data_IF_361497121291
#
_entry.id   IF_361497121291
#
_cell.length_a   1.000
_cell.length_b   1.000
_cell.length_c   1.000
_cell.angle_alpha   90.00
_cell.angle_beta   90.00
_cell.angle_gamma   90.00
#
_symmetry.space_group_name_H-M   'P 1'
#
loop_
_entity.id
_entity.type
_entity.pdbx_description
1 polymer ?
#
# COMPACT_ATOMS: atom_id res chain seq x y z
N UNK A 1 -56.65 -21.19 58.04
CA UNK A 1 -56.51 -22.32 58.40
C UNK A 1 -54.57 -22.47 58.63
N UNK A 2 -53.75 -21.58 59.50
CA UNK A 2 -53.39 -22.00 61.30
C UNK A 2 -52.63 -22.91 61.44
N UNK A 3 -51.49 -22.67 62.53
CA UNK A 3 -50.71 -22.32 62.64
C UNK A 3 -49.90 -23.36 63.35
N UNK A 4 -48.50 -23.13 64.16
CA UNK A 4 -48.03 -23.57 65.15
C UNK A 4 -46.26 -24.59 64.88
N UNK A 5 -45.53 -24.76 65.69
CA UNK A 5 -44.42 -23.97 66.81
C UNK A 5 -43.36 -24.16 66.99
N UNK A 6 -43.10 -23.44 67.55
CA UNK A 6 -41.62 -23.31 67.71
C UNK A 6 -41.24 -24.46 69.27
N UNK A 7 -40.16 -24.57 70.02
CA UNK A 7 -39.42 -24.50 70.62
C UNK A 7 -37.63 -24.33 70.58
N UNK A 8 -37.34 -23.47 71.37
CA UNK A 8 -36.08 -23.03 72.04
C UNK A 8 -35.65 -24.06 73.17
N UNK A 9 -33.88 -24.27 72.93
CA UNK A 9 -33.91 -24.33 74.16
C UNK A 9 -32.24 -24.49 73.80
N UNK A 10 -31.29 -23.88 74.24
CA UNK A 10 -30.54 -23.75 75.86
C UNK A 10 -29.43 -23.70 75.45
N UNK A 11 -29.05 -22.43 75.78
CA UNK A 11 -26.91 -22.40 76.01
C UNK A 11 -26.46 -23.40 76.77
N UNK A 12 -24.86 -23.67 76.58
CA UNK A 12 -23.92 -23.76 77.64
C UNK A 12 -22.41 -23.56 76.91
N UNK A 13 -21.74 -22.73 77.45
CA UNK A 13 -20.37 -22.34 77.15
C UNK A 13 -19.52 -23.15 77.37
N UNK A 14 -18.39 -23.74 76.81
CA UNK A 14 -16.95 -24.61 77.21
C UNK A 14 -16.02 -23.56 75.96
N UNK A 15 -15.03 -22.75 76.34
CA UNK A 15 -14.11 -22.59 76.18
C UNK A 15 -12.76 -23.41 76.37
N UNK A 16 -12.02 -23.87 75.63
CA UNK A 16 -11.06 -24.55 75.34
C UNK A 16 -9.91 -24.31 74.36
N UNK A 17 -8.88 -23.02 74.60
CA UNK A 17 -7.39 -22.93 74.23
C UNK A 17 -6.93 -23.64 73.28
N UNK A 18 -7.12 -23.67 72.25
CA UNK A 18 -5.40 -24.54 71.62
C UNK A 18 -4.89 -23.22 70.67
N UNK A 19 -3.51 -22.93 71.15
CA UNK A 19 -2.75 -22.68 70.57
C UNK A 19 -2.30 -24.09 69.50
N UNK A 20 -2.64 -23.50 68.42
CA UNK A 20 -1.81 -24.42 67.17
C UNK A 20 -1.81 -23.58 66.27
N UNK A 21 0.15 -23.00 66.25
CA UNK A 21 0.33 -22.13 65.34
C UNK A 21 0.65 -23.06 64.00
N UNK A 22 -0.01 -22.80 62.95
CA UNK A 22 -0.40 -22.77 61.57
C UNK A 22 1.05 -22.02 60.94
N UNK A 23 1.59 -22.68 60.22
CA UNK A 23 2.83 -21.88 59.82
C UNK A 23 2.37 -22.29 57.94
N UNK A 24 1.80 -20.83 57.98
CA UNK A 24 1.15 -21.10 56.57
C UNK A 24 2.67 -20.70 55.01
N UNK A 25 2.96 -22.13 54.81
CA UNK A 25 4.10 -21.90 53.87
C UNK A 25 3.82 -21.66 52.36
N UNK A 26 3.22 -19.80 52.37
CA UNK A 26 3.46 -19.06 51.13
C UNK A 26 4.57 -19.71 50.08
N UNK A 27 3.42 -20.77 49.35
CA UNK A 27 4.52 -21.37 48.22
C UNK A 27 4.69 -20.12 47.11
N UNK A 28 5.86 -19.25 46.97
CA UNK A 28 5.64 -18.44 46.00
C UNK A 28 6.09 -19.23 44.43
N UNK A 29 4.64 -18.82 43.82
CA UNK A 29 4.79 -19.16 43.00
C UNK A 29 5.58 -18.64 41.41
N UNK A 30 6.27 -19.06 41.40
CA UNK A 30 7.68 -18.62 40.18
C UNK A 30 7.09 -18.89 39.07
N UNK A 31 5.90 -18.32 38.88
CA UNK A 31 5.28 -17.83 37.11
C UNK A 31 6.92 -17.05 36.37
N UNK A 32 7.71 -18.51 35.93
CA UNK A 32 8.86 -17.83 34.97
C UNK A 32 7.81 -17.34 33.91
N UNK A 33 8.22 -16.18 33.60
CA UNK A 33 7.65 -15.56 32.27
C UNK A 33 8.56 -15.78 31.36
N UNK A 34 8.01 -17.15 30.75
CA UNK A 34 8.99 -17.14 29.27
C UNK A 34 9.13 -15.99 28.61
N UNK A 35 10.17 -15.60 28.71
CA UNK A 35 10.70 -14.19 27.69
C UNK A 35 10.16 -14.67 26.13
N UNK A 36 9.31 -14.00 25.87
CA UNK A 36 8.71 -14.23 24.52
C UNK A 36 10.28 -13.70 23.75
N UNK A 37 10.43 -14.67 22.98
CA UNK A 37 11.90 -14.39 22.11
C UNK A 37 11.42 -13.62 21.15
N UNK A 38 11.89 -12.39 21.05
CA UNK A 38 11.55 -10.97 20.13
C UNK A 38 12.13 -11.77 19.01
N UNK A 39 11.72 -11.16 17.71
CA UNK A 39 12.01 -11.87 16.81
C UNK A 39 13.14 -11.07 15.94
N UNK A 40 14.01 -11.99 15.58
CA UNK A 40 14.55 -10.97 14.88
C UNK A 40 14.96 -11.16 13.14
N UNK A 41 15.34 -9.99 12.51
CA UNK A 41 15.33 -10.69 10.89
C UNK A 41 16.47 -11.77 10.64
N UNK A 42 16.75 -12.96 9.39
CA UNK A 42 17.48 -12.95 9.23
C UNK A 42 18.33 -12.13 8.32
N UNK A 43 20.04 -12.10 8.21
CA UNK A 43 20.36 -11.54 8.26
C UNK A 43 21.35 -12.10 6.94
N UNK A 44 21.74 -11.02 5.26
CA UNK A 44 22.40 -10.67 4.48
C UNK A 44 23.71 -11.30 4.94
N UNK A 45 24.75 -11.61 3.93
CA UNK A 45 26.37 -11.48 4.58
C UNK A 45 26.80 -9.76 4.69
N UNK A 46 26.46 -9.56 4.77
CA UNK A 46 26.65 -8.04 5.12
C UNK A 46 26.13 -7.45 6.29
N UNK A 47 25.15 -8.11 7.11
CA UNK A 47 24.62 -8.86 8.35
C UNK A 47 23.51 -7.33 8.67
N UNK A 48 22.98 -6.87 6.89
CA UNK A 48 21.55 -6.16 6.94
C UNK A 48 20.46 -6.98 7.01
N UNK A 49 19.02 -6.81 7.33
CA UNK A 49 17.96 -7.71 7.43
C UNK A 49 17.81 -8.25 5.88
N UNK A 50 17.62 -9.16 5.94
CA UNK A 50 17.22 -10.15 4.93
C UNK A 50 15.48 -10.36 4.47
N UNK A 51 15.07 -9.10 3.48
CA UNK A 51 14.01 -8.71 2.66
C UNK A 51 13.87 -9.69 1.37
N UNK A 52 14.83 -10.56 1.05
CA UNK A 52 15.03 -11.22 -0.43
C UNK A 52 13.62 -11.99 -0.48
N UNK A 53 13.48 -12.10 -1.67
CA UNK A 53 12.07 -13.04 -2.05
C UNK A 53 10.97 -12.69 -2.61
N UNK A 54 9.74 -12.85 -2.92
CA UNK A 54 8.96 -12.81 -3.18
C UNK A 54 7.58 -12.23 -2.39
N UNK A 55 7.30 -10.89 -2.57
CA UNK A 55 6.53 -10.04 -1.41
C UNK A 55 5.32 -9.68 -2.79
N UNK A 56 4.51 -9.31 -1.98
CA UNK A 56 3.08 -8.60 -2.25
C UNK A 56 2.47 -6.96 -1.64
N UNK A 57 2.45 -6.47 -2.34
CA UNK A 57 1.91 -5.22 -1.59
C UNK A 57 0.05 -4.74 -2.09
N UNK A 58 -0.66 -6.09 -2.28
CA UNK A 58 -1.72 -6.17 -2.42
C UNK A 58 -3.09 -5.19 -1.17
N UNK A 59 -3.66 -4.58 -1.34
CA UNK A 59 -4.25 -4.07 0.33
C UNK A 59 -5.72 -3.91 -0.49
N UNK A 60 -6.85 -3.64 0.25
CA UNK A 60 -7.89 -3.10 -0.09
C UNK A 60 -8.49 -1.76 0.79
N UNK A 61 -6.59 -1.10 1.20
CA UNK A 61 -6.85 0.11 2.31
C UNK A 61 -7.04 1.02 1.21
N UNK A 62 -7.40 2.43 1.50
CA UNK A 62 -7.47 3.21 0.29
C UNK A 62 -6.43 4.11 0.88
N UNK A 63 -5.96 4.81 -0.22
CA UNK A 63 -4.91 5.72 -0.05
C UNK A 63 -5.58 6.84 1.39
N UNK A 64 -6.22 7.56 1.14
CA UNK A 64 -7.39 8.32 1.61
C UNK A 64 -7.99 7.58 2.23
N UNK A 65 -9.06 8.07 3.89
CA UNK A 65 -10.19 7.59 4.63
C UNK A 65 -11.44 8.08 3.52
N UNK A 66 -11.85 7.36 3.88
CA UNK A 66 -13.80 7.39 3.30
C UNK A 66 -14.62 8.51 4.02
N UNK A 67 -14.93 9.60 3.90
CA UNK A 67 -15.23 10.49 4.59
C UNK A 67 -16.20 10.14 5.22
N UNK A 68 -17.19 9.16 5.28
CA UNK A 68 -18.23 8.04 6.25
C UNK A 68 -17.85 8.04 7.67
N UNK A 69 -16.20 7.87 6.98
CA UNK A 69 -15.38 6.33 8.41
C UNK A 69 -14.88 7.75 9.35
N UNK A 70 -14.60 9.79 8.88
CA UNK A 70 -14.43 10.92 9.84
C UNK A 70 -13.28 10.36 10.39
N UNK A 71 -12.70 10.01 11.91
CA UNK A 71 -11.81 10.44 11.85
C UNK A 71 -11.40 9.04 12.79
N UNK A 72 -12.08 8.16 12.59
CA UNK A 72 -11.91 6.31 12.81
C UNK A 72 -10.57 5.95 12.11
N UNK A 73 -9.42 5.94 12.67
CA UNK A 73 -8.01 5.46 12.30
C UNK A 73 -7.97 4.33 11.88
N UNK A 74 -8.51 3.22 12.46
CA UNK A 74 -8.36 1.73 12.65
C UNK A 74 -9.64 1.14 12.84
N UNK A 75 -9.73 0.15 11.52
CA UNK A 75 -10.44 -1.24 12.21
C UNK A 75 -10.86 -1.40 13.32
N UNK A 76 -11.82 -2.11 14.07
CA UNK A 76 -11.42 -3.45 14.61
C UNK A 76 -11.25 -4.81 13.91
N UNK A 77 -10.97 -5.67 14.46
CA UNK A 77 -10.67 -7.19 13.67
C UNK A 77 -11.81 -7.78 12.94
N UNK A 78 -13.11 -7.30 13.71
CA UNK A 78 -13.96 -8.51 12.95
C UNK A 78 -14.52 -7.20 11.62
N UNK A 79 -14.89 -5.40 11.92
CA UNK A 79 -14.65 -4.98 10.63
C UNK A 79 -13.93 -5.01 10.00
N UNK A 80 -12.74 -4.85 10.21
CA UNK A 80 -11.49 -5.28 8.52
C UNK A 80 -11.90 -6.69 7.82
N UNK A 81 -12.38 -8.03 8.79
CA UNK A 81 -12.88 -8.98 8.33
C UNK A 81 -14.01 -8.96 7.10
N UNK A 82 -15.00 -7.86 7.69
CA UNK A 82 -16.60 -7.60 7.04
C UNK A 82 -15.96 -6.81 5.66
N UNK A 83 -15.38 -5.46 6.07
CA UNK A 83 -15.04 -4.82 4.71
C UNK A 83 -14.23 -6.01 3.54
N UNK A 84 -13.62 -6.78 4.09
CA UNK A 84 -12.57 -7.70 3.25
C UNK A 84 -13.18 -8.64 2.25
N UNK A 85 -14.26 -9.57 2.99
CA UNK A 85 -15.34 -9.90 2.67
C UNK A 85 -16.16 -9.36 1.64
N UNK A 86 -16.86 -8.60 1.96
CA UNK A 86 -17.62 -7.35 1.26
C UNK A 86 -16.97 -7.27 -0.10
N UNK A 87 -15.51 -6.61 -0.71
CA UNK A 87 -14.43 -6.67 -1.26
C UNK A 87 -14.24 -7.40 -2.21
N UNK A 88 -14.00 -8.81 -1.44
CA UNK A 88 -13.94 -10.25 -2.19
C UNK A 88 -15.21 -10.63 -3.23
N UNK A 89 -16.50 -10.08 -2.23
CA UNK A 89 -17.65 -10.50 -3.13
C UNK A 89 -17.79 -9.88 -4.05
N UNK A 90 -17.94 -8.29 -4.10
CA UNK A 90 -17.34 -7.18 -5.19
C UNK A 90 -16.83 -7.62 -5.91
N UNK A 91 -15.26 -7.80 -6.03
CA UNK A 91 -14.67 -8.39 -6.99
C UNK A 91 -15.26 -10.20 -7.82
N UNK A 92 -15.90 -10.86 -6.95
CA UNK A 92 -16.01 -12.03 -7.87
C UNK A 92 -17.71 -12.05 -8.14
N UNK A 93 -18.37 -10.79 -8.64
CA UNK A 93 -19.61 -10.50 -8.18
C UNK A 93 -19.77 -10.15 -9.91
N UNK A 94 -19.16 -10.54 -11.15
CA UNK A 94 -19.46 -10.09 -11.91
C UNK A 94 -20.25 -10.89 -12.99
N UNK A 95 -21.22 -10.37 -13.80
CA UNK A 95 -21.63 -10.55 -14.85
C UNK A 95 -21.21 -11.85 -15.36
N UNK A 96 -22.06 -13.17 -15.56
CA UNK A 96 -21.43 -13.80 -16.58
C UNK A 96 -21.67 -13.69 -18.03
N UNK A 97 -22.11 -12.60 -18.43
CA UNK A 97 -22.09 -12.16 -19.61
C UNK A 97 -21.25 -11.01 -19.89
N UNK A 98 -20.57 -10.74 -18.81
CA UNK A 98 -19.62 -9.61 -19.42
C UNK A 98 -18.05 -10.69 -20.03
N UNK A 99 -17.68 -10.08 -21.19
CA UNK A 99 -16.62 -10.40 -21.22
C UNK A 99 -15.56 -10.27 -20.57
N UNK A 100 -14.99 -10.55 -19.26
CA UNK A 100 -13.98 -10.19 -18.33
C UNK A 100 -12.74 -10.95 -18.05
N UNK A 101 -11.90 -10.18 -17.45
CA UNK A 101 -10.67 -11.13 -16.70
C UNK A 101 -11.29 -12.48 -15.78
N UNK A 102 -10.89 -13.69 -15.78
CA UNK A 102 -11.68 -14.36 -14.75
C UNK A 102 -10.53 -14.05 -13.42
N UNK A 103 -10.95 -13.45 -12.58
CA UNK A 103 -10.59 -12.88 -11.11
C UNK A 103 -10.05 -14.26 -10.91
N UNK A 104 -10.50 -15.21 -10.59
CA UNK A 104 -10.10 -16.41 -9.94
C UNK A 104 -8.41 -16.94 -10.69
N UNK A 105 -8.85 -17.07 -11.58
CA UNK A 105 -7.09 -17.55 -12.14
C UNK A 105 -6.00 -16.42 -11.78
N UNK A 106 -6.24 -14.92 -11.68
CA UNK A 106 -5.81 -13.95 -11.56
C UNK A 106 -5.02 -13.50 -10.54
N UNK A 107 -6.10 -13.71 -9.53
CA UNK A 107 -6.44 -13.22 -8.13
C UNK A 107 -6.51 -14.54 -6.97
N UNK A 108 -6.12 -15.77 -7.27
CA UNK A 108 -6.22 -16.96 -6.53
C UNK A 108 -5.90 -16.43 -4.85
N UNK A 109 -5.60 -17.66 -3.92
CA UNK A 109 -5.30 -17.52 -2.95
C UNK A 109 -4.27 -16.75 -2.31
N UNK A 110 -2.98 -16.84 -3.21
CA UNK A 110 -2.03 -16.32 -3.26
C UNK A 110 -1.93 -14.91 -3.01
N UNK A 111 -2.32 -14.00 -3.84
CA UNK A 111 -3.00 -13.02 -3.93
C UNK A 111 -3.79 -12.24 -2.76
N UNK A 112 -3.96 -12.47 -2.25
CA UNK A 112 -5.04 -12.18 -1.12
C UNK A 112 -5.05 -10.75 -0.07
N UNK A 113 -5.49 -9.98 -0.97
CA UNK A 113 -6.27 -8.68 -0.84
C UNK A 113 -6.41 -8.46 1.04
N UNK A 114 -5.73 -7.66 1.40
CA UNK A 114 -6.13 -7.91 3.08
C UNK A 114 -6.52 -5.99 3.19
N UNK A 115 -6.83 -5.68 4.37
CA UNK A 115 -6.83 -4.26 5.12
C UNK A 115 -5.53 -4.28 5.82
N UNK A 116 -4.80 -3.02 5.31
CA UNK A 116 -2.99 -3.37 5.64
C UNK A 116 -3.31 -2.79 6.91
N UNK A 117 -2.83 -3.01 7.93
CA UNK A 117 -2.59 -2.82 9.51
C UNK A 117 -4.16 -2.91 10.02
N UNK A 118 -5.14 -2.93 9.82
CA UNK A 118 -6.75 -2.87 10.22
C UNK A 118 -6.88 -0.69 9.72
N UNK A 119 -6.01 -0.55 8.73
CA UNK A 119 -5.92 0.57 9.09
C UNK A 119 -7.13 0.78 7.93
N UNK A 120 -7.82 2.34 7.96
CA UNK A 120 -9.13 3.12 7.13
C UNK A 120 -8.53 3.87 6.08
N UNK A 121 -6.98 3.56 6.20
CA UNK A 121 -6.57 4.76 5.02
C UNK A 121 -4.76 4.45 5.13
N UNK A 122 -3.95 4.10 4.24
CA UNK A 122 -3.06 4.28 4.03
C UNK A 122 -1.91 5.27 4.42
N UNK A 123 -2.44 6.34 4.45
CA UNK A 123 -2.31 7.91 4.99
C UNK A 123 -2.48 8.06 6.28
N UNK A 124 -1.33 8.35 6.98
CA UNK A 124 -1.28 8.25 8.29
C UNK A 124 -1.01 9.65 9.27
N UNK A 125 -0.45 10.56 8.01
CA UNK A 125 -0.16 11.83 8.20
C UNK A 125 -0.38 12.47 7.27
N UNK A 126 -1.27 13.38 7.24
CA UNK A 126 -1.98 14.06 8.54
C UNK A 126 -2.59 13.25 9.00
N UNK A 127 -3.29 13.12 10.16
CA UNK A 127 -3.93 12.03 10.76
C UNK A 127 -5.44 12.05 10.83
N UNK A 128 -6.20 12.93 9.78
CA UNK A 128 -7.39 12.84 9.08
C UNK A 128 -7.26 11.89 8.02
N UNK A 129 -6.57 11.22 7.65
CA UNK A 129 -6.10 10.40 6.37
C UNK A 129 -6.22 10.75 5.24
N UNK A 130 -5.90 12.13 4.70
CA UNK A 130 -6.35 12.45 3.33
C UNK A 130 -4.77 13.21 2.66
N UNK A 131 -4.77 13.02 1.54
CA UNK A 131 -3.97 13.96 0.94
C UNK A 131 -3.94 15.30 1.17
N UNK A 132 -3.04 16.46 1.80
CA UNK A 132 -3.72 17.75 1.61
C UNK A 132 -3.77 19.13 0.56
N UNK A 133 -4.57 19.97 0.79
CA UNK A 133 -4.52 20.49 0.52
C UNK A 133 -4.00 20.68 -0.79
N UNK A 134 -4.42 21.38 -2.15
CA UNK A 134 -3.36 21.74 -3.09
C UNK A 134 -3.09 23.14 -2.91
N UNK A 135 -1.69 23.41 -2.98
CA UNK A 135 -1.13 24.47 -3.59
C UNK A 135 -1.53 25.55 -4.50
N UNK A 136 -1.67 26.83 -4.24
CA UNK A 136 -1.96 27.52 -5.02
C UNK A 136 -1.52 27.33 -6.40
N UNK A 137 -0.11 27.01 -6.95
CA UNK A 137 0.20 26.27 -7.97
C UNK A 137 -0.36 24.86 -8.38
N UNK A 138 -0.50 24.17 -7.34
CA UNK A 138 -1.07 22.65 -7.68
C UNK A 138 -2.28 22.88 -8.21
N UNK A 139 -3.08 23.76 -7.37
CA UNK A 139 -4.33 23.98 -8.32
C UNK A 139 -4.46 24.76 -9.78
N UNK A 140 -3.45 25.36 -10.03
CA UNK A 140 -3.44 26.03 -11.33
C UNK A 140 -2.94 24.86 -12.17
N UNK A 141 -2.07 24.26 -12.13
CA UNK A 141 -1.72 22.98 -12.04
C UNK A 141 -2.77 21.69 -12.82
N UNK A 142 -3.80 21.60 -11.82
CA UNK A 142 -4.66 20.63 -11.84
C UNK A 142 -5.74 21.30 -12.67
N UNK A 143 -6.07 22.57 -13.13
CA UNK A 143 -6.98 23.05 -13.88
C UNK A 143 -6.44 22.54 -15.34
N UNK A 144 -5.37 23.05 -16.13
CA UNK A 144 -4.28 22.93 -16.66
C UNK A 144 -4.46 21.45 -17.78
N UNK A 145 -4.00 20.60 -16.39
CA UNK A 145 -4.00 19.22 -16.81
C UNK A 145 -5.90 18.73 -17.45
N UNK A 146 -6.94 19.41 -16.83
CA UNK A 146 -7.74 18.81 -16.89
C UNK A 146 -8.36 18.95 -18.18
N UNK A 147 -8.27 20.52 -18.46
CA UNK A 147 -8.21 21.20 -19.75
C UNK A 147 -7.48 20.25 -20.81
N UNK A 148 -6.40 20.36 -20.54
CA UNK A 148 -5.63 19.02 -21.44
C UNK A 148 -5.88 18.09 -21.73
N UNK A 149 -6.92 16.75 -20.80
CA UNK A 149 -7.26 16.03 -20.55
C UNK A 149 -8.80 16.05 -21.89
N UNK A 150 -9.10 17.12 -21.62
CA UNK A 150 -10.16 17.49 -22.32
C UNK A 150 -10.04 17.59 -23.91
N UNK A 151 -9.02 18.23 -24.39
CA UNK A 151 -8.23 18.36 -25.33
C UNK A 151 -8.32 17.29 -26.29
N UNK A 152 -7.81 16.33 -25.28
CA UNK A 152 -6.66 14.93 -25.70
C UNK A 152 -8.00 13.80 -25.84
N UNK A 153 -9.28 14.44 -25.57
CA UNK A 153 -10.43 13.30 -26.07
C UNK A 153 -10.45 12.49 -27.01
N UNK A 154 -9.49 12.81 -28.33
CA UNK A 154 -9.61 12.22 -29.44
C UNK A 154 -7.70 11.87 -29.12
N UNK A 155 -7.31 10.55 -29.28
CA UNK A 155 -6.22 10.28 -29.40
C UNK A 155 -4.89 10.42 -30.75
N UNK A 156 -4.82 11.89 -30.62
CA UNK A 156 -4.37 12.44 -31.75
C UNK A 156 -2.79 11.86 -32.41
N UNK A 157 -2.25 10.94 -30.74
CA UNK A 157 -0.86 10.80 -31.21
C UNK A 157 -1.08 9.81 -30.15
N UNK A 158 0.01 8.81 -29.94
CA UNK A 158 0.36 7.67 -28.84
C UNK A 158 0.44 8.40 -27.00
N UNK A 159 1.09 9.73 -27.33
CA UNK A 159 1.77 10.77 -26.47
C UNK A 159 0.62 11.23 -25.86
N UNK A 160 -0.77 11.19 -26.20
CA UNK A 160 -2.28 11.68 -26.08
C UNK A 160 -2.50 10.44 -24.53
N UNK A 161 -1.85 9.10 -24.52
CA UNK A 161 -2.21 7.56 -23.75
C UNK A 161 -1.29 8.08 -22.85
N UNK A 162 -1.88 7.45 -21.45
CA UNK A 162 -1.35 7.23 -20.58
C UNK A 162 -0.35 6.38 -20.68
N UNK A 163 1.01 6.60 -19.60
CA UNK A 163 2.05 5.92 -19.72
C UNK A 163 1.72 4.73 -19.59
N UNK A 164 0.72 3.69 -18.78
CA UNK A 164 0.49 2.77 -18.84
C UNK A 164 -0.40 1.58 -20.02
N UNK A 165 -0.95 2.67 -20.69
CA UNK A 165 -1.74 2.03 -22.08
C UNK A 165 -0.59 2.39 -23.32
N UNK A 166 0.56 2.83 -23.03
CA UNK A 166 1.91 2.96 -23.52
C UNK A 166 3.16 2.18 -22.85
N UNK A 167 2.31 0.51 -21.79
CA UNK A 167 3.59 -0.02 -21.32
C UNK A 167 4.76 0.74 -20.84
N UNK A 168 5.03 1.67 -20.33
CA UNK A 168 6.15 2.54 -20.29
C UNK A 168 6.11 2.08 -18.52
N UNK A 169 5.04 2.76 -17.99
CA UNK A 169 4.63 2.32 -16.67
C UNK A 169 4.01 2.32 -15.86
N UNK A 170 3.39 1.89 -14.77
CA UNK A 170 2.42 1.68 -13.84
C UNK A 170 2.12 2.28 -12.92
N UNK A 171 1.66 2.92 -12.39
CA UNK A 171 1.22 4.24 -11.16
C UNK A 171 1.78 3.64 -9.53
N UNK A 172 1.70 2.21 -9.56
CA UNK A 172 1.87 1.34 -8.19
C UNK A 172 3.40 0.84 -8.26
N UNK A 173 3.97 0.86 -9.61
CA UNK A 173 5.59 0.58 -9.27
C UNK A 173 6.27 1.39 -8.34
N UNK A 174 5.61 2.55 -8.17
CA UNK A 174 6.80 3.77 -7.33
C UNK A 174 7.47 4.22 -8.10
N UNK A 175 8.40 5.31 -7.36
CA UNK A 175 8.37 5.65 -5.25
C UNK A 175 7.30 6.57 -5.91
N UNK A 176 6.38 7.15 -4.81
CA UNK A 176 6.44 5.49 -3.66
C UNK A 176 5.52 4.45 -4.42
N UNK A 177 5.59 3.22 -3.68
CA UNK A 177 4.44 1.91 -3.65
C UNK A 177 3.50 2.01 -3.36
N UNK A 178 2.54 2.45 -3.92
CA UNK A 178 0.76 2.52 -3.01
C UNK A 178 0.42 1.53 -3.58
N UNK A 179 -0.39 0.81 -2.61
CA UNK A 179 -1.20 -0.73 -2.61
C UNK A 179 -2.02 -0.91 -4.12
N UNK A 180 -1.68 -1.77 -4.46
CA UNK A 180 -2.66 -2.37 -5.76
C UNK A 180 -3.52 -3.36 -5.18
N UNK A 181 -4.28 -3.53 -6.21
CA UNK A 181 -5.41 -4.94 -6.54
C UNK A 181 -4.94 -5.47 -7.85
N UNK A 182 -4.19 -4.94 -8.98
CA UNK A 182 -3.90 -5.59 -9.90
C UNK A 182 -2.15 -5.90 -9.80
N UNK A 183 -1.47 -6.96 -9.94
CA UNK A 183 -0.64 -7.23 -10.30
C UNK A 183 0.74 -6.48 -9.18
N UNK A 184 0.43 -6.34 -7.65
CA UNK A 184 1.05 -5.91 -6.66
C UNK A 184 2.42 -7.12 -6.44
N UNK A 185 2.84 -7.86 -7.18
CA UNK A 185 3.66 -8.28 -6.69
C UNK A 185 5.17 -7.88 -7.64
N UNK A 186 5.85 -8.47 -6.52
CA UNK A 186 7.37 -7.63 -6.71
C UNK A 186 8.15 -8.85 -6.12
N UNK A 187 9.36 -8.44 -6.85
CA UNK A 187 10.69 -9.40 -6.39
C UNK A 187 12.03 -8.57 -5.55
N UNK A 188 12.39 -9.06 -4.25
CA UNK A 188 13.35 -8.25 -3.64
C UNK A 188 14.30 -8.87 -3.91
N UNK A 189 15.81 -8.13 -4.57
CA UNK A 189 17.12 -8.66 -4.89
C UNK A 189 18.40 -7.76 -3.60
N UNK A 190 19.02 -8.40 -2.87
CA UNK A 190 19.45 -7.90 -2.11
C UNK A 190 21.52 -7.71 -2.39
N UNK A 191 21.70 -7.70 -3.81
CA UNK A 191 23.64 -7.60 -4.27
C UNK A 191 24.27 -6.92 -3.32
N UNK A 192 25.62 -6.89 -2.76
CA UNK A 192 26.18 -6.39 -2.56
C UNK A 192 26.41 -4.46 -3.19
N UNK A 193 26.00 -3.87 -1.95
CA UNK A 193 26.23 -2.43 -2.35
C UNK A 193 24.64 -1.74 -2.94
N UNK A 194 23.14 -2.68 -3.46
CA UNK A 194 22.54 -2.82 -3.99
C UNK A 194 21.04 -3.00 -3.46
N UNK A 195 20.20 -2.55 -3.21
CA UNK A 195 18.60 -3.07 -2.93
C UNK A 195 17.62 -2.76 -4.42
N UNK A 196 17.54 -3.98 -4.87
CA UNK A 196 16.72 -4.12 -6.39
C UNK A 196 15.17 -4.66 -5.62
N UNK A 197 14.29 -3.72 -6.63
CA UNK A 197 13.02 -4.44 -6.86
C UNK A 197 12.57 -4.46 -8.31
N UNK A 198 12.29 -5.89 -7.90
CA UNK A 198 11.47 -5.96 -9.58
C UNK A 198 10.35 -6.23 -9.30
N UNK A 199 9.71 -5.19 -9.81
CA UNK A 199 7.78 -5.69 -10.04
C UNK A 199 7.85 -6.21 -11.49
N UNK A 200 6.65 -7.02 -10.96
CA UNK A 200 5.64 -8.02 -11.82
C UNK A 200 4.84 -6.98 -12.98
N UNK A 201 4.30 -5.79 -12.50
CA UNK A 201 3.70 -5.20 -13.54
C UNK A 201 4.74 -4.53 -14.53
N UNK A 202 4.33 -4.15 -15.60
CA UNK A 202 5.09 -3.50 -16.49
C UNK A 202 6.82 -3.99 -16.77
N UNK A 203 7.07 -5.20 -15.35
CA UNK A 203 8.35 -5.48 -15.33
C UNK A 203 9.60 -4.55 -14.58
N UNK A 204 8.95 -3.75 -14.62
CA UNK A 204 9.88 -2.53 -13.70
C UNK A 204 10.82 -2.67 -12.62
N UNK A 205 11.92 -2.56 -12.65
CA UNK A 205 13.38 -2.74 -11.87
C UNK A 205 13.78 -1.32 -11.70
N UNK A 206 14.08 -1.35 -10.41
CA UNK A 206 14.47 0.21 -9.48
C UNK A 206 15.63 -0.17 -8.72
N UNK A 207 16.77 0.09 -9.46
CA UNK A 207 18.22 0.00 -8.97
C UNK A 207 18.65 0.73 -8.19
N UNK A 208 18.47 -0.05 -6.35
CA UNK A 208 18.72 1.58 -5.49
C UNK A 208 20.19 1.32 -5.03
N UNK A 209 21.25 1.82 -5.19
CA UNK A 209 22.15 2.10 -4.95
C UNK A 209 22.25 2.77 -3.22
N UNK A 210 23.16 1.58 -2.69
CA UNK A 210 23.59 1.23 -1.14
C UNK A 210 24.95 1.61 -0.66
N UNK A 211 25.94 2.04 -2.04
CA UNK A 211 26.77 2.62 -1.94
C UNK A 211 27.63 4.22 -0.96
N UNK A 212 26.40 5.00 -0.39
CA UNK A 212 27.03 6.01 -0.03
C UNK A 212 27.23 7.33 -1.61
N UNK A 213 26.54 6.85 -2.33
CA UNK A 213 27.03 7.96 -3.82
C UNK A 213 25.75 8.72 -3.75
N UNK A 214 26.29 10.76 -3.49
CA UNK A 214 25.62 11.20 -3.56
C UNK A 214 24.11 10.74 -4.98
N UNK A 215 22.81 12.17 -5.15
CA UNK A 215 22.39 11.68 -6.00
C UNK A 215 22.78 12.07 -7.40
N UNK A 216 22.08 12.34 -8.35
CA UNK A 216 22.57 12.81 -9.76
C UNK A 216 22.66 14.07 -9.84
N UNK A 217 23.24 15.09 -10.76
CA UNK A 217 23.74 16.24 -10.89
C UNK A 217 21.57 16.59 -10.92
N UNK A 218 21.00 17.63 -10.76
CA UNK A 218 19.78 18.16 -10.64
C UNK A 218 19.48 18.10 -11.68
N UNK A 219 20.42 18.14 -13.36
CA UNK A 219 19.57 17.65 -14.49
C UNK A 219 19.48 17.05 -15.04
N UNK A 220 20.22 15.75 -14.38
CA UNK A 220 19.37 14.72 -14.69
C UNK A 220 18.53 13.64 -14.49
N UNK A 221 17.27 13.76 -15.08
CA UNK A 221 16.33 13.39 -14.69
C UNK A 221 15.77 12.16 -15.27
N UNK A 222 14.63 11.46 -14.14
CA UNK A 222 14.41 9.70 -14.80
C UNK A 222 13.29 9.62 -14.72
N UNK A 223 12.22 8.62 -15.31
CA UNK A 223 10.59 8.63 -15.15
C UNK A 223 10.42 8.33 -13.20
N UNK A 224 11.23 7.01 -13.18
CA UNK A 224 10.87 6.69 -11.63
C UNK A 224 11.72 7.20 -10.91
N UNK A 225 12.59 8.73 -10.98
CA UNK A 225 13.25 9.49 -9.92
C UNK A 225 14.68 8.75 -9.60
N UNK A 226 16.42 9.11 -9.03
CA UNK A 226 17.62 8.84 -8.51
C UNK A 226 17.24 8.83 -7.35
N UNK A 227 16.76 7.36 -7.07
CA UNK A 227 17.04 6.10 -5.76
C UNK A 227 18.58 6.59 -5.13
N UNK A 228 18.47 6.77 -3.91
CA UNK A 228 19.67 6.11 -3.09
C UNK A 228 18.91 6.00 -1.73
N UNK A 229 20.08 4.85 -1.15
CA UNK A 229 19.33 3.97 -0.02
C UNK A 229 20.95 3.70 0.96
N UNK A 230 20.34 3.92 2.39
CA UNK A 230 21.52 3.22 3.49
C UNK A 230 20.37 2.93 4.41
N UNK A 231 21.52 2.44 5.38
CA UNK A 231 20.84 1.35 6.50
C UNK A 231 20.68 2.29 7.99
N UNK A 232 19.51 2.12 8.39
CA UNK A 232 19.48 3.32 9.74
C UNK A 232 18.94 1.65 11.08
N UNK A 233 19.76 1.09 10.97
CA UNK A 233 19.60 -0.14 11.90
C UNK A 233 18.85 -1.26 11.12
N UNK A 234 17.82 -1.54 11.76
CA UNK A 234 17.26 -2.74 10.70
C UNK A 234 16.30 -2.11 9.52
N UNK A 235 16.03 -0.84 9.28
CA UNK A 235 15.11 -0.02 8.74
C UNK A 235 16.19 0.21 7.46
N UNK A 236 15.76 -0.17 6.05
CA UNK A 236 15.88 0.62 4.84
C UNK A 236 15.71 1.83 4.77
N UNK A 237 16.02 2.85 4.43
CA UNK A 237 15.81 4.31 4.24
C UNK A 237 16.47 4.35 2.32
N UNK A 238 15.79 4.59 1.51
CA UNK A 238 15.57 5.15 0.25
C UNK A 238 14.85 6.35 0.17
N UNK A 239 15.71 7.55 -0.35
CA UNK A 239 15.49 9.01 -0.66
C UNK A 239 15.55 8.94 -2.63
N UNK A 240 14.90 9.43 -2.83
CA UNK A 240 14.34 9.60 -4.15
C UNK A 240 13.74 11.00 -4.63
N UNK A 241 14.88 11.61 -5.71
CA UNK A 241 14.32 13.22 -6.28
C UNK A 241 14.77 12.70 -7.50
N UNK A 242 14.75 14.40 -8.32
CA UNK A 242 15.30 13.92 -9.90
C UNK A 242 14.44 13.27 -10.64
N UNK A 243 12.54 13.22 -10.30
CA UNK A 243 11.96 13.15 -11.49
C UNK A 243 11.98 14.03 -12.21
N UNK A 244 11.60 13.13 -13.85
CA UNK A 244 11.00 14.05 -15.04
C UNK A 244 9.57 14.37 -14.98
N UNK A 245 9.48 15.22 -15.67
CA UNK A 245 7.76 16.16 -15.64
C UNK A 245 6.80 14.99 -16.28
N UNK A 246 7.21 14.43 -16.78
CA UNK A 246 6.17 13.20 -17.25
C UNK A 246 6.13 11.72 -15.99
N UNK A 247 6.46 11.71 -14.94
CA UNK A 247 5.97 11.37 -13.61
C UNK A 247 4.64 11.46 -13.16
N UNK A 248 3.60 10.74 -13.35
CA UNK A 248 2.53 10.75 -12.73
C UNK A 248 2.36 9.94 -11.41
N UNK A 249 2.36 10.57 -10.30
CA UNK A 249 1.88 10.17 -9.32
C UNK A 249 0.67 9.93 -8.70
N UNK A 250 0.27 8.41 -9.26
CA UNK A 250 -1.24 7.63 -9.71
C UNK A 250 -1.40 7.32 -7.76
N UNK A 251 -1.56 7.90 -7.29
CA UNK A 251 -3.04 7.16 -6.03
C UNK A 251 -3.18 5.20 -7.03
N UNK A 252 -3.64 4.70 -5.99
CA UNK A 252 -4.52 3.32 -6.37
C UNK A 252 -5.45 3.91 -6.52
N UNK A 253 -5.83 3.12 -8.25
CA UNK A 253 -7.27 3.17 -8.18
C UNK A 253 -8.12 3.57 -7.59
N UNK A 254 -8.44 4.68 -6.93
CA UNK A 254 -9.66 4.84 -6.18
C UNK A 254 -10.72 5.94 -7.24
N UNK A 255 -11.53 5.71 -7.52
CA UNK A 255 -12.13 6.60 -8.14
C UNK A 255 -12.27 7.94 -7.91
N UNK A 256 -11.75 8.46 -7.65
CA UNK A 256 -11.12 10.24 -7.41
C UNK A 256 -9.90 9.82 -8.45
N UNK A 257 -10.23 10.51 -9.37
CA UNK A 257 -9.51 10.98 -10.47
C UNK A 257 -8.89 12.58 -10.04
N UNK A 258 -7.97 12.20 -9.00
CA UNK A 258 -7.25 13.07 -8.93
C UNK A 258 -6.28 12.81 -9.17
N UNK A 259 -5.47 13.10 -10.88
CA UNK A 259 -4.15 13.00 -11.64
C UNK A 259 -3.65 13.96 -10.32
N UNK A 260 -2.98 13.57 -9.71
CA UNK A 260 -2.03 14.50 -8.98
C UNK A 260 -0.89 14.82 -9.51
N UNK A 261 -0.70 15.58 -10.17
CA UNK A 261 0.88 15.61 -10.89
C UNK A 261 2.09 16.60 -9.83
N UNK A 262 2.88 15.31 -10.17
CA UNK A 262 3.94 15.18 -9.19
C UNK A 262 5.28 15.82 -10.53
N UNK A 263 5.96 16.95 -10.29
CA UNK A 263 6.77 17.46 -11.15
C UNK A 263 7.95 17.58 -10.66
N UNK A 264 9.14 17.55 -11.48
CA UNK A 264 10.59 17.79 -10.74
C UNK A 264 10.94 18.11 -9.38
N UNK A 265 9.81 18.45 -8.30
CA UNK A 265 9.99 18.87 -7.20
C UNK A 265 9.41 17.90 -6.43
N UNK A 266 9.26 16.52 -7.04
CA UNK A 266 8.87 15.43 -5.91
C UNK A 266 10.26 14.78 -5.22
N UNK A 267 9.57 14.78 -4.38
CA UNK A 267 10.64 13.95 -3.30
C UNK A 267 10.20 13.32 -2.51
N UNK A 268 10.69 11.80 -2.43
CA UNK A 268 10.16 10.92 -1.95
C UNK A 268 10.92 10.08 -0.80
N UNK A 269 10.56 9.65 0.51
CA UNK A 269 11.46 9.13 1.34
C UNK A 269 10.57 8.04 1.60
N UNK A 270 10.68 6.66 1.42
CA UNK A 270 10.55 5.54 1.51
C UNK A 270 11.31 4.93 2.52
N UNK A 271 11.24 3.71 3.38
CA UNK A 271 11.42 3.01 4.70
C UNK A 271 10.33 1.40 4.60
N UNK A 272 11.75 0.85 4.69
CA UNK A 272 11.11 -0.97 4.96
C UNK A 272 12.01 -1.57 6.14
N UNK A 273 11.38 -1.53 7.16
CA UNK A 273 11.03 -2.76 7.91
C UNK A 273 11.17 -3.87 7.98
N UNK A 274 11.17 -5.37 8.32
CA UNK A 274 10.68 -6.35 8.62
C UNK A 274 10.32 -6.15 9.84
N UNK A 275 9.05 -6.73 10.21
CA UNK A 275 8.09 -6.76 11.60
C UNK A 275 7.76 -8.15 11.66
N UNK A 276 8.17 -9.25 10.66
CA UNK A 276 7.85 -10.55 11.32
C UNK A 276 8.60 -10.87 9.38
N UNK A 277 8.46 -12.51 9.72
CA UNK A 277 9.20 -13.24 8.68
C UNK A 277 8.42 -12.94 7.12
N UNK A 278 7.27 -12.90 7.47
CA UNK A 278 6.25 -13.13 6.54
C UNK A 278 5.77 -11.59 5.73
N UNK A 279 6.59 -10.38 6.72
CA UNK A 279 5.84 -9.04 6.72
C UNK A 279 7.27 -8.05 6.57
N UNK A 280 7.37 -6.98 5.96
CA UNK A 280 7.90 -5.84 5.57
C UNK A 280 6.58 -4.57 5.75
N UNK A 281 6.74 -3.86 7.07
CA UNK A 281 6.04 -2.81 7.20
C UNK A 281 6.78 -1.45 6.56
N UNK A 282 6.09 -1.36 5.31
CA UNK A 282 6.46 -0.13 4.31
C UNK A 282 6.07 1.38 4.22
N UNK A 283 6.94 2.13 4.74
CA UNK A 283 6.35 3.48 5.07
C UNK A 283 6.74 4.54 3.87
N UNK A 284 6.32 5.45 3.76
CA UNK A 284 6.64 6.46 2.95
C UNK A 284 6.23 7.93 2.97
N UNK A 285 7.45 8.86 2.75
CA UNK A 285 6.84 10.57 2.90
C UNK A 285 6.91 11.10 1.60
N UNK A 286 6.00 11.34 1.22
CA UNK A 286 5.68 12.65 -0.27
C UNK A 286 5.82 13.71 0.05
N UNK A 287 6.88 14.98 -0.84
CA UNK A 287 6.58 16.40 -0.62
C UNK A 287 7.24 16.94 -1.59
N UNK A 288 5.91 17.79 -2.38
CA UNK A 288 6.06 18.72 -3.45
C UNK A 288 5.62 20.00 -3.51
N UNK A 289 6.05 20.71 -2.64
CA UNK A 289 5.86 22.42 -2.13
C UNK A 289 4.99 22.75 -3.74
N UNK A 290 5.03 22.44 -4.52
CA UNK A 290 4.22 23.39 -6.15
C UNK A 290 3.20 22.45 -6.10
N UNK A 291 2.80 21.18 -5.56
CA UNK A 291 1.75 20.91 -5.64
C UNK A 291 1.16 20.51 -4.57
N UNK A 292 1.86 20.20 -3.32
CA UNK A 292 0.50 20.47 -1.84
C UNK A 292 0.74 21.15 -1.02
N UNK A 293 -0.01 22.13 0.00
CA UNK A 293 0.51 23.07 1.11
C UNK A 293 1.27 22.45 2.11
N UNK A 294 1.60 21.10 2.14
CA UNK A 294 2.34 20.13 2.91
C UNK A 294 2.54 18.88 2.90
N UNK A 295 3.82 18.29 3.22
CA UNK A 295 4.02 16.87 2.89
C UNK A 295 2.74 16.08 3.73
N UNK A 296 3.02 14.55 3.09
CA UNK A 296 2.23 13.74 3.78
C UNK A 296 2.53 12.36 4.12
N UNK A 297 2.23 11.42 4.82
CA UNK A 297 3.21 9.95 4.99
C UNK A 297 1.45 9.07 4.74
N UNK A 298 2.49 7.98 4.43
CA UNK A 298 1.68 6.74 4.25
C UNK A 298 1.98 5.37 4.90
N UNK A 299 1.41 4.33 4.99
CA UNK A 299 2.09 3.01 5.61
C UNK A 299 1.12 1.62 4.72
N UNK A 300 1.78 0.76 4.01
CA UNK A 300 1.24 -0.45 4.09
C UNK A 300 2.04 -1.71 4.71
N UNK A 301 1.43 -2.77 4.68
CA UNK A 301 2.42 -4.15 4.87
C UNK A 301 2.50 -4.83 3.88
N UNK A 302 3.31 -5.06 3.23
CA UNK A 302 4.24 -5.81 2.41
C UNK A 302 3.94 -7.24 2.75
N UNK A 303 3.19 -8.59 2.18
CA UNK A 303 3.41 -9.29 2.96
C UNK A 303 4.16 -11.02 1.85
N UNK A 304 5.03 -11.37 2.07
CA UNK A 304 5.46 -12.69 1.75
C UNK A 304 4.91 -13.78 0.61
N UNK A 305 5.09 -14.28 -0.96
CA UNK A 305 3.91 -15.05 -0.89
C UNK A 305 5.16 -15.87 -1.86
N UNK A 306 4.35 -17.16 -2.23
CA UNK A 306 5.50 -18.39 -2.60
C UNK A 306 6.47 -17.92 -4.06
N UNK A 307 5.70 -17.06 -4.61
CA UNK A 307 6.25 -16.98 -5.94
C UNK A 307 6.23 -17.85 -7.20
N UNK A 308 6.57 -17.76 -8.29
CA UNK A 308 7.14 -16.82 -8.77
C UNK A 308 6.72 -15.53 -9.09
N UNK A 309 7.41 -14.25 -9.75
CA UNK A 309 6.35 -13.18 -10.80
C UNK A 309 6.39 -13.62 -11.87
N UNK A 310 5.41 -13.72 -12.64
CA UNK A 310 4.69 -13.91 -13.87
C UNK A 310 5.53 -12.48 -14.73
N UNK A 311 5.95 -12.75 -15.94
CA UNK A 311 5.94 -11.87 -17.48
C UNK A 311 4.75 -11.11 -17.41
N UNK A 312 5.09 -10.18 -17.66
CA UNK A 312 3.75 -9.25 -17.97
C UNK A 312 4.04 -8.49 -19.41
N UNK A 313 3.66 -9.30 -20.42
CA UNK A 313 4.39 -9.24 -21.72
C UNK A 313 3.71 -8.11 -22.10
N UNK A 314 3.31 -6.57 -21.95
CA UNK A 314 2.57 -5.85 -22.02
C UNK A 314 2.60 -5.22 -23.77
N UNK A 315 3.87 -5.19 -24.13
CA UNK A 315 3.81 -4.29 -25.41
C UNK A 315 3.29 -5.40 -26.84
N UNK A 316 3.75 -7.06 -26.75
CA UNK A 316 3.29 -8.10 -26.98
C UNK A 316 2.08 -8.36 -27.50
N UNK A 317 0.96 -7.94 -26.77
CA UNK A 317 -0.61 -7.93 -26.90
C UNK A 317 -1.49 -6.41 -27.24
N UNK A 318 -0.35 -5.05 -27.35
CA UNK A 318 -1.66 -3.85 -26.78
C UNK A 318 -1.46 -3.47 -28.23
N UNK A 319 -2.49 -4.43 -28.68
CA UNK A 319 -3.31 -3.83 -30.08
C UNK A 319 -4.29 -3.17 -29.31
N UNK A 320 -4.93 -3.10 -28.17
CA UNK A 320 -5.76 -1.80 -27.44
C UNK A 320 -5.03 0.19 -28.22
N UNK A 321 -3.82 0.24 -27.69
CA UNK A 321 -3.16 1.27 -28.45
C UNK A 321 -3.50 1.90 -29.94
N UNK A 322 -3.23 0.47 -30.62
CA UNK A 322 -3.42 0.67 -31.98
C UNK A 322 -4.55 1.08 -32.36
N UNK A 323 -5.34 0.03 -31.93
CA UNK A 323 -7.06 0.43 -32.20
C UNK A 323 -7.37 1.51 -31.90
N UNK A 324 -7.11 2.30 -30.65
CA UNK A 324 -7.52 3.28 -30.07
C UNK A 324 -7.61 4.27 -31.49
N UNK A 325 -6.07 4.47 -31.40
CA UNK A 325 -5.56 5.42 -32.37
C UNK A 325 -6.52 5.39 -33.60
N UNK A 326 -6.39 4.00 -34.15
CA UNK A 326 -7.42 3.86 -35.56
C UNK A 326 -8.54 4.38 -35.46
N UNK A 327 -9.21 4.03 -34.33
CA UNK A 327 -10.87 4.29 -34.32
C UNK A 327 -10.95 6.28 -34.23
N UNK A 328 -9.88 6.93 -33.74
CA UNK A 328 -9.54 8.02 -33.85
C UNK A 328 -9.96 9.14 -35.01
N UNK A 329 -8.61 8.09 -35.99
CA UNK A 329 -8.19 8.57 -37.31
C UNK A 329 -9.94 8.34 -38.30
N UNK A 330 -10.43 6.86 -37.78
CA UNK A 330 -11.98 6.60 -38.18
C UNK A 330 -13.14 7.84 -37.86
N UNK A 331 -13.31 8.50 -36.75
CA UNK A 331 -14.06 9.33 -35.95
C UNK A 331 -13.76 10.47 -36.69
N UNK A 332 -12.24 10.67 -36.86
CA UNK A 332 -12.14 12.61 -37.42
C UNK A 332 -12.74 12.48 -38.93
N UNK A 333 -12.15 11.06 -39.75
CA UNK A 333 -12.72 11.33 -41.06
C UNK A 333 -14.54 11.19 -40.99
N UNK A 334 -15.17 10.79 -40.23
CA UNK A 334 -16.61 10.77 -40.39
C UNK A 334 -16.79 12.08 -40.05
N UNK A 335 -16.50 12.42 -39.01
CA UNK A 335 -16.91 14.19 -38.75
C UNK A 335 -16.66 15.12 -40.56
N UNK A 336 -15.11 15.11 -40.53
CA UNK A 336 -15.19 15.72 -41.89
C UNK A 336 -15.91 15.83 -43.10
N UNK A 337 -16.19 14.85 -43.43
CA UNK A 337 -17.44 14.10 -44.16
C UNK A 337 -19.06 14.52 -44.06
N UNK A 338 -19.60 14.36 -42.75
CA UNK A 338 -20.78 15.26 -41.90
C UNK A 338 -20.90 16.45 -42.33
N UNK A 339 -19.71 17.21 -42.40
CA UNK A 339 -19.50 18.61 -42.50
C UNK A 339 -19.43 19.30 -44.33
N UNK A 340 -19.50 18.33 -44.76
CA UNK A 340 -19.56 18.49 -46.24
C UNK A 340 -20.75 18.15 -46.66
N UNK A 341 -21.91 18.15 -46.26
CA UNK A 341 -23.27 17.61 -46.24
C UNK A 341 -24.07 19.00 -45.66
#
# INVERSE_FOLDING_TARGET
>A
MGPRFFPSVGATAAAIAFLGGTAALAQTIHIASKAQKIWAPPRTADGHPDMQGYWTNAAFTPLERPKELGTKEFYTEAEAASVEAARLRQENSQSPEDVHYDNVIWQGESYQKIISNRRTSLIFDPPDGRIPPLSEEGNKQAVEVAAAARRRAGAESAQDRTLAERCIAWGNEGPPMVGSTYNANLEIVQPPRAFVIHHEIIHGVRNIPLDGSPHLPPGVRQLGGDSRGHWEGDTLVVDTTNFNDATNFRGPPSNTRQDVFTDHNLHVVERFTMTGPETILYRFRVEDPSVWTKPWSAELVMRRFAGPIFEYACHEGNYGLKNILAGARAAEKAAAEAAKK
#
